data_IF_910689175521
#
_entry.id   IF_910689175521
#
_cell.length_a   1.000
_cell.length_b   1.000
_cell.length_c   1.000
_cell.angle_alpha   90.00
_cell.angle_beta   90.00
_cell.angle_gamma   90.00
#
_symmetry.space_group_name_H-M   'P 1'
#
loop_
_entity.id
_entity.type
_entity.pdbx_description
1 polymer ?
#
# COMPACT_ATOMS: atom_id res chain seq x y z
N UNK A 1 37.14 -5.99 3.78
CA UNK A 1 36.67 -5.20 2.11
C UNK A 1 36.11 -3.83 2.59
N UNK A 2 37.69 -2.88 2.08
CA UNK A 2 37.56 -1.27 2.45
C UNK A 2 37.36 -0.92 1.23
N UNK A 3 37.01 -1.40 0.31
CA UNK A 3 37.36 -0.45 -1.20
C UNK A 3 36.07 -0.87 -1.65
N UNK A 4 35.26 -1.48 -1.45
CA UNK A 4 33.50 -1.50 -1.42
C UNK A 4 33.25 -2.27 -3.06
N UNK A 5 34.00 -3.08 -3.33
CA UNK A 5 33.93 -3.93 -4.84
C UNK A 5 32.74 -5.07 -4.87
N UNK A 6 32.03 -5.56 -3.92
CA UNK A 6 30.96 -6.14 -3.73
C UNK A 6 29.65 -5.90 -3.13
N UNK A 7 29.72 -3.87 -2.84
CA UNK A 7 28.67 -3.25 -2.57
C UNK A 7 27.42 -3.53 -3.41
N UNK A 8 26.37 -3.36 -3.07
CA UNK A 8 24.89 -3.43 -3.59
C UNK A 8 24.35 -2.59 -3.13
N UNK A 9 23.30 -1.64 -4.14
CA UNK A 9 22.64 -0.62 -3.31
C UNK A 9 21.02 -1.60 -2.74
N UNK A 10 20.90 -1.45 -1.27
CA UNK A 10 19.74 -2.15 -0.89
C UNK A 10 18.73 -1.52 -0.94
N UNK A 11 17.27 -1.50 -0.89
CA UNK A 11 16.57 -0.70 -0.23
C UNK A 11 15.47 -1.78 0.74
N UNK A 12 15.92 -1.68 1.82
CA UNK A 12 15.09 -2.32 2.65
C UNK A 12 13.27 -1.61 3.20
N UNK A 13 12.45 -2.33 3.02
CA UNK A 13 10.91 -2.30 3.57
C UNK A 13 11.09 -1.72 5.06
N UNK A 14 10.11 -1.31 5.32
CA UNK A 14 10.12 -0.31 7.16
C UNK A 14 8.88 -1.17 7.90
N UNK A 15 8.38 -1.79 7.32
CA UNK A 15 7.48 -2.46 8.02
C UNK A 15 7.09 -4.25 8.36
N UNK A 16 5.83 -4.89 8.74
CA UNK A 16 6.16 -5.69 9.32
C UNK A 16 5.86 -6.76 8.10
N UNK A 17 4.98 -6.71 6.80
CA UNK A 17 5.31 -7.69 5.66
C UNK A 17 4.92 -6.98 4.64
N UNK A 18 4.97 -7.32 3.71
CA UNK A 18 5.08 -6.77 2.20
C UNK A 18 3.60 -6.37 1.53
N UNK A 19 2.44 -7.43 2.57
CA UNK A 19 0.91 -7.18 2.04
C UNK A 19 0.75 -5.49 1.43
N UNK A 20 -0.59 -5.26 1.13
CA UNK A 20 -0.91 -3.26 1.37
C UNK A 20 -0.86 -3.10 2.50
N UNK A 21 -1.70 -3.86 3.35
CA UNK A 21 -1.65 -3.04 4.86
C UNK A 21 -0.39 -2.72 5.65
N UNK A 22 0.66 -3.41 5.00
CA UNK A 22 2.26 -2.98 5.49
C UNK A 22 2.53 -2.31 4.31
N UNK A 23 1.87 -1.98 3.29
CA UNK A 23 3.09 -0.90 2.60
C UNK A 23 2.79 0.23 2.12
N UNK A 24 1.66 1.01 2.56
CA UNK A 24 1.31 1.99 2.26
C UNK A 24 2.13 2.93 2.81
N UNK A 25 2.10 2.83 4.40
CA UNK A 25 2.67 3.62 5.71
C UNK A 25 2.19 2.74 6.93
N UNK A 26 2.59 3.45 8.04
CA UNK A 26 2.43 2.80 9.39
C UNK A 26 1.20 2.64 10.11
N UNK A 27 0.13 2.97 9.17
CA UNK A 27 -1.32 2.64 10.02
C UNK A 27 -2.41 1.57 8.86
N UNK A 28 -1.88 0.18 9.30
CA UNK A 28 -2.52 -1.21 8.43
C UNK A 28 -3.93 -0.88 8.77
N UNK A 29 -4.61 -0.32 9.47
CA UNK A 29 -6.25 -0.27 9.51
C UNK A 29 -6.57 0.63 8.19
N UNK A 30 -5.73 1.68 7.95
CA UNK A 30 -5.99 2.93 6.85
C UNK A 30 -5.47 2.23 5.22
N UNK A 31 -4.17 1.53 5.48
CA UNK A 31 -3.72 0.98 4.57
C UNK A 31 -4.91 0.20 3.95
N UNK A 32 -5.44 -0.75 4.53
CA UNK A 32 -6.13 -1.77 4.08
C UNK A 32 -7.57 -1.20 3.44
N UNK A 33 -8.32 -0.38 3.63
CA UNK A 33 -9.42 0.50 2.97
C UNK A 33 -8.47 0.69 1.00
N UNK A 34 -7.59 0.54 1.23
CA UNK A 34 -6.65 0.67 -0.23
C UNK A 34 -6.50 -0.72 -0.79
N UNK A 35 -7.16 -1.71 -0.34
CA UNK A 35 -6.97 -2.83 -0.95
C UNK A 35 -8.66 -3.28 -1.10
N UNK A 36 -8.68 -2.90 -2.59
CA UNK A 36 -10.35 -3.05 -2.93
C UNK A 36 -10.63 -4.58 -3.14
N UNK A 37 -9.84 -5.88 -3.06
CA UNK A 37 -10.68 -7.28 -3.19
C UNK A 37 -11.13 -7.29 -2.00
N UNK A 38 -12.23 -8.16 -2.23
CA UNK A 38 -13.56 -8.66 -1.16
C UNK A 38 -13.05 -9.23 0.14
N UNK A 39 -11.80 -10.54 -0.82
CA UNK A 39 -10.75 -11.20 0.41
C UNK A 39 -9.68 -10.19 1.02
N UNK A 40 -10.29 -9.05 1.78
CA UNK A 40 -8.68 -8.17 2.04
C UNK A 40 -8.27 -8.02 3.71
N UNK A 41 -7.08 -8.18 3.49
CA UNK A 41 -6.43 -7.97 5.17
C UNK A 41 -7.30 -8.69 6.18
N UNK A 42 -6.35 -9.51 6.77
CA UNK A 42 -6.76 -9.85 7.96
C UNK A 42 -6.21 -8.98 9.00
N UNK A 43 -6.94 -8.45 9.64
CA UNK A 43 -6.77 -7.52 10.95
C UNK A 43 -7.65 -8.31 12.02
N UNK A 44 -7.37 -9.55 12.25
CA UNK A 44 -8.09 -10.20 13.37
C UNK A 44 -9.49 -10.65 13.37
N UNK A 45 -10.41 -10.09 14.12
CA UNK A 45 -11.64 -9.82 14.37
C UNK A 45 -12.55 -9.45 13.65
N UNK A 46 -11.76 -8.00 12.96
CA UNK A 46 -12.33 -6.57 12.69
C UNK A 46 -12.44 -6.83 11.26
N UNK A 47 -13.16 -7.04 9.63
CA UNK A 47 -13.29 -6.69 8.37
C UNK A 47 -13.55 -5.20 8.38
N UNK A 48 -12.29 -4.62 7.66
CA UNK A 48 -12.33 -3.13 7.37
C UNK A 48 -13.40 -3.77 5.88
N UNK A 49 -14.09 -2.71 5.26
CA UNK A 49 -15.42 -2.50 4.30
C UNK A 49 -14.75 -2.17 2.90
N UNK A 50 -14.69 -3.12 2.01
CA UNK A 50 -14.24 -2.27 0.90
C UNK A 50 -15.51 -0.76 0.39
N UNK A 51 -14.52 -0.23 0.54
CA UNK A 51 -15.46 1.09 -0.14
C UNK A 51 -14.75 1.51 -1.62
N UNK A 52 -15.22 1.31 -2.71
CA UNK A 52 -15.34 2.23 -4.10
C UNK A 52 -15.32 4.04 -3.71
N UNK A 53 -14.22 3.91 -4.39
CA UNK A 53 -13.79 5.37 -5.00
C UNK A 53 -14.84 6.32 -6.03
N UNK A 54 -15.40 7.08 -5.65
CA UNK A 54 -16.20 7.76 -6.17
C UNK A 54 -16.08 9.38 -5.45
N UNK A 55 -16.97 10.72 -6.79
CA UNK A 55 -16.57 11.64 -6.29
C UNK A 55 -16.94 12.73 -5.25
N UNK A 56 -17.65 11.92 -4.03
CA UNK A 56 -18.22 12.31 -2.76
C UNK A 56 -17.15 11.83 -2.14
N UNK A 57 -15.78 10.71 -2.25
CA UNK A 57 -15.30 10.38 -1.24
C UNK A 57 -13.68 10.48 -1.26
N UNK A 58 -13.95 10.63 -3.10
CA UNK A 58 -12.40 10.59 -3.72
C UNK A 58 -11.46 11.47 -2.62
N UNK A 59 -11.82 12.81 -2.27
CA UNK A 59 -10.92 13.91 -1.80
C UNK A 59 -10.68 13.69 -0.22
N UNK A 60 -11.53 13.07 0.47
CA UNK A 60 -11.44 12.24 1.85
C UNK A 60 -10.49 11.08 1.78
N UNK A 61 -10.24 10.17 0.92
CA UNK A 61 -9.58 8.82 0.81
C UNK A 61 -8.23 9.81 0.30
N UNK A 62 -7.45 9.96 -0.97
CA UNK A 62 -6.75 10.46 -1.39
C UNK A 62 -6.21 11.74 -0.01
N UNK A 63 -6.47 12.13 0.94
CA UNK A 63 -5.85 12.73 2.17
C UNK A 63 -5.76 11.64 2.81
N UNK A 64 -6.33 10.47 3.40
CA UNK A 64 -5.94 9.43 4.42
C UNK A 64 -4.55 8.60 4.03
N UNK A 65 -4.66 8.74 2.36
CA UNK A 65 -3.72 7.31 1.64
C UNK A 65 -2.66 8.59 1.63
N UNK A 66 -2.18 9.94 1.06
CA UNK A 66 -1.17 10.91 1.46
C UNK A 66 -0.78 11.51 2.39
N UNK A 67 -1.76 11.14 3.92
CA UNK A 67 -1.04 10.94 5.29
C UNK A 67 0.08 10.18 5.61
N UNK A 68 -0.36 8.82 4.89
CA UNK A 68 0.20 7.30 5.01
C UNK A 68 1.08 7.30 4.17
N UNK A 69 1.29 8.03 2.96
CA UNK A 69 2.57 8.01 2.12
C UNK A 69 3.56 9.18 2.97
N UNK A 70 3.32 10.32 3.31
CA UNK A 70 4.26 11.40 4.29
C UNK A 70 4.90 10.38 5.20
N UNK A 71 4.19 10.20 6.10
CA UNK A 71 4.73 8.91 7.79
C UNK A 71 5.24 8.25 6.85
N UNK A 72 5.29 7.52 5.82
CA UNK A 72 6.45 6.47 5.34
C UNK A 72 7.75 7.04 4.57
N UNK A 73 7.31 8.22 4.12
CA UNK A 73 8.48 8.91 3.03
C UNK A 73 9.46 9.46 4.53
N UNK A 74 9.06 9.60 5.48
CA UNK A 74 10.15 10.10 6.72
C UNK A 74 10.92 9.27 6.71
N UNK A 75 10.92 7.97 6.40
CA UNK A 75 12.25 6.89 6.84
C UNK A 75 12.68 7.08 5.87
N UNK A 76 12.78 7.24 4.74
CA UNK A 76 13.86 7.30 3.69
C UNK A 76 14.70 9.00 3.48
N UNK A 77 15.65 8.60 2.63
CA UNK A 77 15.93 10.03 2.71
C UNK A 77 16.08 10.81 1.24
N UNK A 78 15.29 10.04 0.42
CA UNK A 78 14.85 10.14 -0.82
C UNK A 78 13.09 11.11 -0.58
N UNK A 79 13.02 12.12 -2.22
CA UNK A 79 11.74 12.34 -1.80
C UNK A 79 11.34 11.59 -3.08
N UNK A 80 11.22 10.28 -3.32
CA UNK A 80 11.09 9.05 -4.31
C UNK A 80 10.17 7.44 -3.24
N UNK A 81 9.26 7.48 -3.74
CA UNK A 81 8.37 6.63 -2.65
C UNK A 81 8.30 5.42 -3.17
N UNK A 82 8.90 4.41 -3.02
CA UNK A 82 8.23 3.05 -3.38
C UNK A 82 7.13 2.33 -2.47
N UNK A 83 6.07 2.15 -3.38
CA UNK A 83 4.55 1.84 -2.20
C UNK A 83 4.71 0.33 -3.51
N UNK A 84 4.68 -0.73 -2.96
CA UNK A 84 4.14 -2.34 -3.45
C UNK A 84 2.89 -2.17 -3.24
N UNK A 85 2.49 -2.76 -4.17
CA UNK A 85 0.26 -2.73 -4.03
C UNK A 85 0.04 -4.11 -4.66
N UNK A 86 0.50 -5.46 -3.67
CA UNK A 86 -0.24 -6.78 -4.26
C UNK A 86 0.28 -7.78 -2.66
N UNK A 87 0.25 -8.69 -2.65
CA UNK A 87 -0.02 -9.81 -1.54
C UNK A 87 -0.01 -11.03 -2.41
N UNK A 88 0.27 -12.35 -1.62
CA UNK A 88 -0.03 -13.91 -1.79
C UNK A 88 -1.04 -13.92 -3.22
N UNK A 89 -0.47 -14.58 -3.75
CA UNK A 89 -1.89 -14.95 -5.49
C UNK A 89 -2.79 -13.83 -5.71
N UNK A 90 -2.60 -12.40 -5.53
CA UNK A 90 -2.80 -11.33 -5.74
C UNK A 90 -2.76 -11.46 -7.47
N UNK A 91 -3.75 -10.52 -7.84
CA UNK A 91 -3.83 -10.43 -9.67
C UNK A 91 -4.47 -11.35 -10.52
N UNK A 92 -5.28 -12.15 -9.69
CA UNK A 92 -5.57 -13.52 -10.11
C UNK A 92 -6.56 -13.26 -11.61
N UNK A 93 -7.62 -12.64 -11.53
CA UNK A 93 -8.72 -12.46 -12.07
C UNK A 93 -8.64 -10.98 -12.46
N UNK A 94 -9.32 -10.89 -13.84
CA UNK A 94 -9.40 -9.26 -14.32
C UNK A 94 -10.50 -8.39 -13.52
N UNK A 95 -11.25 -9.48 -12.21
CA UNK A 95 -12.25 -8.45 -11.91
C UNK A 95 -11.36 -8.23 -10.95
N UNK A 96 -10.99 -8.73 -10.53
CA UNK A 96 -9.58 -7.56 -9.41
C UNK A 96 -9.09 -6.72 -9.41
N UNK A 97 -8.41 -6.97 -11.16
CA UNK A 97 -7.53 -5.95 -12.13
C UNK A 97 -8.47 -4.78 -12.24
N UNK A 98 -9.67 -4.99 -12.20
CA UNK A 98 -10.65 -3.79 -12.96
C UNK A 98 -11.16 -3.11 -11.15
N UNK A 99 -11.06 -3.44 -9.80
CA UNK A 99 -11.55 -3.35 -8.98
C UNK A 99 -10.10 -2.56 -7.92
N UNK A 100 -8.71 -3.08 -8.22
CA UNK A 100 -7.69 -2.16 -8.09
C UNK A 100 -7.07 -1.00 -8.80
N UNK A 101 -6.92 -1.57 -10.11
CA UNK A 101 -6.70 0.16 -10.88
C UNK A 101 -7.76 0.89 -11.07
N UNK A 102 -9.24 0.34 -11.03
CA UNK A 102 -9.72 1.59 -11.60
C UNK A 102 -10.71 2.15 -9.97
N UNK A 103 -10.29 1.75 -9.10
CA UNK A 103 -10.17 2.86 -8.28
C UNK A 103 -8.81 3.51 -7.83
N UNK A 104 -7.54 2.91 -8.15
CA UNK A 104 -6.26 4.15 -7.82
C UNK A 104 -5.91 4.87 -8.92
N UNK A 105 -6.73 5.13 -10.18
CA UNK A 105 -6.69 5.48 -10.84
C UNK A 105 -7.45 6.79 -10.95
N UNK A 106 -8.27 6.85 -10.05
CA UNK A 106 -9.38 8.02 -9.44
C UNK A 106 -8.98 9.02 -8.74
#
# INVERSE_FOLDING_TARGET
>A
DSDGITNVFCHMMPFLLYAIQYSCGPDPHVCCQFDFHVDKCFLGTKTVPVITVDDNNIRKLAWALWEQFQKKAQLYRSNVLLVPHGDDFRYSSSEEWTQQFGNLDK
#
